data_IF_491572149671
#
_entry.id   IF_491572149671
#
_cell.length_a   1.000
_cell.length_b   1.000
_cell.length_c   1.000
_cell.angle_alpha   90.00
_cell.angle_beta   90.00
_cell.angle_gamma   90.00
#
_symmetry.space_group_name_H-M   'P 1'
#
loop_
_entity.id
_entity.type
_entity.pdbx_description
1 polymer ?
#
# COMPACT_ATOMS: atom_id res chain seq x y z
N UNK A 1 -14.34 3.00 -23.25
CA UNK A 1 -14.56 2.52 -21.69
C UNK A 1 -13.34 2.65 -20.48
N UNK A 2 -13.81 3.45 -19.56
CA UNK A 2 -12.94 4.13 -18.33
C UNK A 2 -12.31 2.80 -17.53
N UNK A 3 -10.85 2.21 -18.77
CA UNK A 3 -10.56 1.01 -18.20
C UNK A 3 -9.20 1.10 -17.81
N UNK A 4 -8.31 1.07 -17.02
CA UNK A 4 -7.15 1.36 -16.91
C UNK A 4 -6.35 -0.57 -16.26
N UNK A 5 -5.48 -0.75 -15.86
CA UNK A 5 -4.98 -1.47 -15.16
C UNK A 5 -4.14 -0.92 -14.05
N UNK A 6 -4.90 -1.79 -12.92
CA UNK A 6 -4.84 -1.64 -11.17
C UNK A 6 -4.62 -2.56 -10.65
N UNK A 7 -3.35 -3.74 -10.93
CA UNK A 7 -2.74 -4.66 -10.16
C UNK A 7 -1.50 -3.64 -9.32
N UNK A 8 -1.43 -3.27 -9.98
CA UNK A 8 -0.30 -2.00 -9.26
C UNK A 8 -0.62 -0.62 -9.31
N UNK A 9 -0.94 0.41 -8.38
CA UNK A 9 -0.85 1.38 -8.71
C UNK A 9 0.01 2.13 -7.41
N UNK A 10 -0.30 3.53 -7.91
CA UNK A 10 1.21 4.48 -6.37
C UNK A 10 0.09 4.68 -5.50
N UNK A 11 0.80 4.96 -4.23
CA UNK A 11 -0.10 5.02 -3.01
C UNK A 11 -0.72 6.39 -3.14
N UNK A 12 -0.61 7.35 -3.37
CA UNK A 12 -1.15 8.33 -4.54
C UNK A 12 -2.49 8.52 -5.25
N UNK A 13 -2.64 7.03 -6.18
CA UNK A 13 -3.61 6.76 -6.55
C UNK A 13 -4.75 6.15 -5.40
N UNK A 14 -3.94 5.10 -4.87
CA UNK A 14 -5.14 4.54 -3.75
C UNK A 14 -5.66 5.06 -2.35
N UNK A 15 -5.09 6.78 -2.63
CA UNK A 15 -5.75 7.38 -1.52
C UNK A 15 -6.99 7.76 -1.51
N UNK A 16 -8.11 7.37 -0.28
CA UNK A 16 -9.61 7.08 -0.02
C UNK A 16 -9.54 5.93 -0.36
N UNK A 17 -8.77 4.99 -0.96
CA UNK A 17 -9.43 3.49 -1.19
C UNK A 17 -9.63 2.94 -0.45
N UNK A 18 -10.35 1.87 -0.03
CA UNK A 18 -10.50 1.07 0.63
C UNK A 18 -10.20 -1.02 -0.20
N UNK A 19 -9.04 -1.42 0.70
CA UNK A 19 -8.76 -2.39 -0.10
C UNK A 19 -8.38 -3.79 0.56
N UNK A 20 -9.22 -4.98 0.09
CA UNK A 20 -9.41 -5.99 0.69
C UNK A 20 -7.96 -7.02 1.01
N UNK A 21 -7.28 -6.95 -0.34
CA UNK A 21 -6.02 -7.56 0.29
C UNK A 21 -4.92 -6.59 -0.50
N UNK A 22 -4.15 -6.27 -0.12
CA UNK A 22 -3.00 -5.22 -0.19
C UNK A 22 -1.54 -5.99 -0.15
N UNK A 23 -0.78 -5.92 -1.77
CA UNK A 23 0.89 -5.97 -0.94
C UNK A 23 1.19 -4.84 -1.38
N UNK A 24 1.82 -4.07 -0.62
CA UNK A 24 2.95 -3.02 0.05
C UNK A 24 4.47 -3.09 -0.50
N UNK A 25 4.84 -2.14 -1.19
CA UNK A 25 6.01 -1.72 -1.32
C UNK A 25 6.87 -0.51 -1.19
N UNK A 26 7.39 -0.29 -0.39
CA UNK A 26 7.83 1.28 0.07
C UNK A 26 9.23 1.43 0.36
N UNK A 27 9.74 0.34 -0.44
CA UNK A 27 11.52 0.56 -0.81
C UNK A 27 11.97 0.57 0.53
N UNK A 28 13.56 1.04 0.91
CA UNK A 28 14.75 1.09 1.73
C UNK A 28 14.04 2.36 2.40
N UNK A 29 12.97 3.48 2.02
CA UNK A 29 12.38 4.25 3.04
C UNK A 29 11.16 5.08 2.32
N UNK A 30 10.54 5.28 3.15
CA UNK A 30 9.28 6.48 2.43
C UNK A 30 10.08 7.66 1.65
N UNK A 31 9.53 7.80 0.44
CA UNK A 31 9.70 8.93 -0.29
C UNK A 31 9.26 10.63 0.82
N UNK A 32 8.19 9.93 1.24
CA UNK A 32 7.45 11.23 2.07
C UNK A 32 6.93 10.63 3.33
N UNK A 33 6.87 11.63 4.45
CA UNK A 33 6.18 11.16 5.98
C UNK A 33 4.93 10.78 5.96
N UNK A 34 4.44 9.94 5.77
CA UNK A 34 3.47 9.55 6.22
C UNK A 34 2.49 8.36 5.65
N UNK A 35 3.45 7.58 4.24
CA UNK A 35 3.43 6.95 3.21
C UNK A 35 2.32 5.96 3.71
N UNK A 36 3.35 5.17 4.84
CA UNK A 36 3.40 4.03 5.43
C UNK A 36 1.52 4.18 6.14
N UNK A 37 1.38 5.01 6.96
CA UNK A 37 -0.25 5.42 7.90
C UNK A 37 -0.99 5.09 6.27
N UNK A 38 -0.95 6.04 5.31
CA UNK A 38 -1.98 6.09 4.47
C UNK A 38 -1.71 4.98 3.61
N UNK A 39 -0.89 3.74 3.50
CA UNK A 39 -0.90 2.67 2.75
C UNK A 39 -1.90 1.84 3.78
N UNK A 40 -1.38 1.52 4.99
CA UNK A 40 -1.70 0.62 6.14
C UNK A 40 -3.15 1.07 6.53
N UNK A 41 -3.74 1.99 6.06
CA UNK A 41 -5.00 2.24 6.30
C UNK A 41 -6.17 1.88 5.52
N UNK A 42 -5.85 1.46 4.08
CA UNK A 42 -6.10 0.87 2.94
C UNK A 42 -6.51 -0.27 2.96
N UNK A 43 -5.76 -1.33 4.09
CA UNK A 43 -5.80 -2.54 4.14
C UNK A 43 -7.27 -2.31 5.55
N UNK A 44 -8.02 -3.59 5.06
CA UNK A 44 -9.43 -3.82 5.62
C UNK A 44 -9.59 -4.37 7.25
N UNK A 45 -8.61 -4.99 6.88
CA UNK A 45 -7.59 -6.38 7.84
C UNK A 45 -6.41 -6.97 7.52
N UNK A 46 -5.83 -7.08 9.33
CA UNK A 46 -4.21 -7.67 9.04
C UNK A 46 -4.23 -8.45 8.10
N UNK A 47 -4.95 -9.66 7.52
CA UNK A 47 -4.65 -10.62 7.34
C UNK A 47 -4.67 -10.39 5.92
N UNK A 48 -5.10 -9.26 4.86
CA UNK A 48 -5.18 -8.70 3.54
C UNK A 48 -3.94 -8.01 3.46
N UNK A 49 -2.83 -7.82 4.65
CA UNK A 49 -1.83 -6.83 4.28
C UNK A 49 -0.75 -7.47 4.79
N UNK A 50 0.00 -7.31 2.86
CA UNK A 50 1.34 -7.55 3.04
C UNK A 50 2.42 -6.69 3.05
N UNK A 51 3.46 -6.23 3.71
CA UNK A 51 4.28 -5.85 3.41
C UNK A 51 5.92 -6.55 2.67
N UNK A 52 6.22 -5.59 1.81
CA UNK A 52 7.38 -6.46 1.17
C UNK A 52 8.27 -5.13 0.04
N UNK A 53 9.76 -5.21 0.95
CA UNK A 53 10.44 -6.20 1.91
C UNK A 53 10.00 -6.13 3.05
N UNK A 54 9.67 -7.00 3.62
CA UNK A 54 9.39 -7.06 5.21
C UNK A 54 10.71 -7.11 5.84
N UNK A 55 11.26 -7.10 6.65
CA UNK A 55 12.25 -6.65 7.79
C UNK A 55 11.93 -6.23 9.12
N UNK A 56 11.87 -7.15 10.28
CA UNK A 56 11.53 -6.94 11.61
C UNK A 56 12.88 -6.48 12.30
N UNK A 57 14.21 -6.59 11.60
CA UNK A 57 15.15 -5.89 12.24
C UNK A 57 15.51 -4.53 11.74
N UNK A 58 14.78 -3.86 11.22
CA UNK A 58 14.64 -2.58 10.26
C UNK A 58 13.87 -1.42 11.52
#
# INVERSE_FOLDING_TARGET
IPLTLSWAITIHKAQGMTLDRITVDLGPKEFASGLSFIVLSRAKTFDGLRLHPFDLNR
#
